data_IF_423434661631
#
_entry.id   IF_423434661631
#
_cell.length_a   1.000
_cell.length_b   1.000
_cell.length_c   1.000
_cell.angle_alpha   90.00
_cell.angle_beta   90.00
_cell.angle_gamma   90.00
#
_symmetry.space_group_name_H-M   'P 1'
#
loop_
_entity.id
_entity.type
_entity.pdbx_description
1 polymer ?
#
# COMPACT_ATOMS: atom_id res chain seq x y z
N UNK A 1 -12.30 -3.43 18.07
CA UNK A 1 -11.32 -2.82 18.41
C UNK A 1 -10.96 -1.47 17.15
N UNK A 2 -10.73 -0.37 17.51
CA UNK A 2 -10.21 0.44 16.83
C UNK A 2 -8.86 0.51 16.83
N UNK A 3 -7.73 0.33 16.12
CA UNK A 3 -6.28 0.72 15.64
C UNK A 3 -5.93 1.80 15.32
N UNK A 4 -6.09 2.92 16.60
CA UNK A 4 -5.56 4.15 16.06
C UNK A 4 -4.30 4.38 16.23
N UNK A 5 -3.54 4.02 14.66
CA UNK A 5 -2.18 4.48 14.48
C UNK A 5 -1.84 6.01 14.60
N UNK A 6 -0.56 5.97 15.39
CA UNK A 6 0.00 7.46 16.08
C UNK A 6 0.06 8.29 14.92
N UNK A 7 -0.03 9.58 14.36
CA UNK A 7 -0.13 10.38 13.87
C UNK A 7 1.14 10.31 12.74
N UNK A 8 0.86 9.34 11.45
CA UNK A 8 2.08 8.93 10.90
C UNK A 8 2.92 10.60 10.28
N UNK A 9 3.94 11.05 10.46
CA UNK A 9 4.55 12.29 9.93
C UNK A 9 3.97 12.36 8.08
N UNK A 10 3.75 13.52 7.62
CA UNK A 10 2.92 13.82 6.76
C UNK A 10 3.28 13.80 4.98
N UNK A 11 4.72 12.92 5.12
CA UNK A 11 5.13 12.72 3.78
C UNK A 11 5.52 10.87 3.31
N UNK A 12 5.01 9.87 4.28
CA UNK A 12 5.53 8.90 3.94
C UNK A 12 4.38 7.87 3.50
N UNK A 13 4.90 7.05 2.93
CA UNK A 13 4.34 5.69 2.24
C UNK A 13 2.73 5.18 3.20
N UNK A 14 3.53 5.19 4.69
CA UNK A 14 2.58 4.75 5.65
C UNK A 14 1.23 5.52 5.55
N UNK A 15 1.43 6.88 5.37
CA UNK A 15 0.10 7.57 5.56
C UNK A 15 -0.82 6.79 4.50
N UNK A 16 -0.16 6.81 3.05
CA UNK A 16 -0.73 6.32 2.13
C UNK A 16 -1.44 4.61 2.28
N UNK A 17 -0.98 4.30 2.88
CA UNK A 17 -1.48 2.66 3.06
C UNK A 17 -2.59 3.16 3.81
N UNK A 18 -2.52 3.77 5.19
CA UNK A 18 -3.51 4.07 6.21
C UNK A 18 -5.01 4.93 5.39
N UNK A 19 -4.57 5.85 5.22
CA UNK A 19 -5.77 6.07 3.93
C UNK A 19 -6.19 5.20 3.25
N UNK A 20 -5.91 4.36 2.15
CA UNK A 20 -6.93 3.90 1.00
C UNK A 20 -6.66 2.30 1.56
N UNK A 21 -6.32 1.74 2.71
CA UNK A 21 -6.75 0.42 3.61
C UNK A 21 -7.73 0.50 4.63
N UNK A 22 -7.70 1.84 5.28
CA UNK A 22 -8.62 1.87 6.76
C UNK A 22 -9.91 3.02 6.54
N UNK A 23 -9.59 3.88 5.67
CA UNK A 23 -10.64 4.54 5.12
C UNK A 23 -12.06 3.96 4.90
N UNK A 24 -13.09 3.89 6.06
CA UNK A 24 -14.48 3.26 6.03
C UNK A 24 -14.37 1.86 6.05
N UNK A 25 -12.81 1.09 6.41
CA UNK A 25 -13.35 -0.03 6.51
C UNK A 25 -12.56 -0.44 7.89
N UNK A 26 -13.46 -1.34 8.26
CA UNK A 26 -13.30 -2.21 9.97
C UNK A 26 -12.92 -3.56 10.17
N UNK A 27 -11.86 -4.01 10.45
CA UNK A 27 -11.15 -5.46 10.82
C UNK A 27 -11.49 -5.93 11.63
N UNK A 28 -12.07 -7.14 11.64
CA UNK A 28 -12.57 -7.85 13.00
C UNK A 28 -12.17 -8.21 13.75
N UNK A 29 -10.75 -9.18 12.65
CA UNK A 29 -9.60 -10.23 13.45
C UNK A 29 -8.10 -9.14 12.72
N UNK A 30 -7.22 -9.36 13.47
CA UNK A 30 -5.24 -9.35 13.47
C UNK A 30 -5.40 -10.00 12.37
N UNK A 31 -5.87 -11.67 11.96
CA UNK A 31 -5.80 -12.34 10.40
C UNK A 31 -5.76 -11.32 9.36
N UNK A 32 -7.53 -10.60 9.84
CA UNK A 32 -8.36 -10.00 8.68
C UNK A 32 -7.50 -8.65 8.27
N UNK A 33 -7.07 -8.03 9.45
CA UNK A 33 -6.10 -6.83 8.96
C UNK A 33 -4.66 -7.20 8.64
N UNK A 34 -4.08 -8.21 9.11
CA UNK A 34 -2.66 -8.79 8.33
C UNK A 34 -2.89 -8.71 7.06
N UNK A 35 -3.87 -9.58 6.59
CA UNK A 35 -4.24 -10.29 5.07
C UNK A 35 -4.39 -8.58 4.19
N UNK A 36 -5.31 -7.71 4.75
CA UNK A 36 -5.34 -6.51 4.08
C UNK A 36 -4.16 -6.17 3.75
N UNK A 37 -3.37 -6.04 5.04
CA UNK A 37 -1.71 -5.17 4.73
C UNK A 37 -1.15 -6.00 3.42
N UNK A 38 -1.25 -7.20 3.80
CA UNK A 38 -0.42 -7.97 2.56
C UNK A 38 -0.77 -7.80 1.27
N UNK A 39 -2.26 -7.92 0.84
CA UNK A 39 -2.77 -7.17 -0.24
C UNK A 39 -2.23 -5.94 -0.46
N UNK A 40 -2.34 -5.64 -0.03
CA UNK A 40 -2.33 -3.91 -0.38
C UNK A 40 -0.28 -3.68 -0.70
N UNK A 41 0.43 -4.58 0.20
CA UNK A 41 1.66 -4.34 -0.40
C UNK A 41 1.63 -4.60 -1.99
N UNK A 42 1.35 -5.91 -2.04
CA UNK A 42 1.65 -6.57 -3.40
C UNK A 42 0.51 -5.76 -4.51
N UNK A 43 -0.27 -5.13 -4.38
CA UNK A 43 -1.05 -4.13 -5.23
C UNK A 43 -0.28 -2.97 -5.40
N UNK A 44 0.21 -2.49 -4.25
CA UNK A 44 1.09 -1.21 -4.48
C UNK A 44 2.26 -1.56 -5.32
N UNK A 45 2.96 -2.61 -4.99
CA UNK A 45 4.07 -2.99 -5.55
C UNK A 45 4.16 -3.89 -7.21
N UNK A 46 3.32 -4.41 -7.47
CA UNK A 46 3.13 -5.64 -8.98
C UNK A 46 2.03 -4.78 -9.28
N UNK A 47 1.05 -4.47 -8.75
CA UNK A 47 -0.23 -4.22 -9.64
C UNK A 47 -0.27 -2.41 -10.74
N UNK A 48 -0.50 -1.76 -8.98
CA UNK A 48 -0.46 -0.06 -9.05
C UNK A 48 0.53 0.86 -10.63
N UNK A 49 -0.05 0.79 -11.64
CA UNK A 49 0.31 1.25 -12.44
C UNK A 49 0.60 3.46 -11.79
N UNK A 50 1.92 3.56 -12.88
CA UNK A 50 2.31 5.38 -12.56
C UNK A 50 2.63 5.83 -13.87
N UNK A 51 2.14 6.87 -14.26
CA UNK A 51 2.56 7.31 -15.23
C UNK A 51 3.92 8.42 -14.94
N UNK A 52 4.48 8.12 -14.26
CA UNK A 52 6.11 8.97 -13.78
C UNK A 52 7.24 7.24 -14.02
N UNK A 53 6.45 6.21 -14.19
CA UNK A 53 7.29 5.06 -14.29
C UNK A 53 6.55 4.39 -15.56
N UNK A 54 6.14 5.64 -16.42
CA UNK A 54 6.04 5.32 -18.39
C UNK A 54 4.78 3.72 -17.92
N UNK A 55 3.95 4.37 -17.17
CA UNK A 55 2.62 3.21 -16.80
C UNK A 55 2.93 2.07 -16.46
N UNK A 56 3.87 1.73 -15.81
CA UNK A 56 4.08 0.41 -15.36
C UNK A 56 4.13 -0.03 -13.63
N UNK A 57 3.96 -0.94 -13.39
CA UNK A 57 4.23 -1.10 -12.25
C UNK A 57 5.93 -0.72 -11.51
N UNK A 58 6.09 -0.62 -10.39
CA UNK A 58 7.12 -0.01 -9.61
C UNK A 58 7.76 -1.66 -9.69
N UNK A 59 7.30 -2.60 -9.75
CA UNK A 59 8.70 -4.09 -10.00
C UNK A 59 9.07 -4.02 -11.71
N UNK A 60 8.30 -3.99 -12.48
CA UNK A 60 8.49 -4.01 -14.00
C UNK A 60 9.16 -2.83 -14.02
N UNK A 61 9.22 -1.44 -13.58
CA UNK A 61 10.25 -0.16 -13.88
C UNK A 61 11.52 -0.75 -13.35
N UNK A 62 11.05 -1.55 -12.45
CA UNK A 62 12.84 -1.76 -11.77
C UNK A 62 13.51 -2.99 -12.72
N UNK A 63 12.33 -3.80 -13.43
CA UNK A 63 12.89 -4.33 -14.58
C UNK A 63 13.61 -4.02 -15.74
N UNK A 64 12.98 -3.21 -16.08
CA UNK A 64 13.46 -2.29 -17.09
C UNK A 64 14.62 -1.72 -16.53
N UNK A 65 15.18 -1.09 -16.05
CA UNK A 65 16.48 -0.33 -14.65
C UNK A 65 17.72 -1.11 -14.74
N UNK A 66 17.48 -2.55 -14.74
CA UNK A 66 18.52 -3.49 -14.65
C UNK A 66 18.59 -4.55 -15.89
N UNK A 67 18.02 -4.12 -16.78
CA UNK A 67 18.06 -4.61 -18.36
C UNK A 67 19.53 -3.84 -18.76
#
# INVERSE_FOLDING_TARGET
>A
MAFKFPNAGSTSVFRRLYIELYSGKVYRSYGELKQAIIDYIRYYNEVRIKEKLSWLSPVEYRETLAA
#
